data_IF_566556117942
#
_entry.id   IF_566556117942
#
_cell.length_a   1.000
_cell.length_b   1.000
_cell.length_c   1.000
_cell.angle_alpha   90.00
_cell.angle_beta   90.00
_cell.angle_gamma   90.00
#
_symmetry.space_group_name_H-M   'P 1'
#
loop_
_entity.id
_entity.type
_entity.pdbx_description
1 polymer ?
#
# COMPACT_ATOMS: atom_id res chain seq x y z
N UNK A 1 16.87 -29.29 -33.69
CA UNK A 1 16.12 -30.12 -33.27
C UNK A 1 14.15 -30.14 -32.98
N UNK A 2 13.45 -29.75 -33.90
CA UNK A 2 11.91 -29.44 -34.01
C UNK A 2 11.51 -30.94 -32.70
N UNK A 3 10.71 -30.56 -31.65
CA UNK A 3 10.40 -31.06 -30.80
C UNK A 3 8.97 -30.39 -30.89
N UNK A 4 7.81 -30.72 -32.39
CA UNK A 4 6.62 -30.26 -31.83
C UNK A 4 5.72 -31.81 -31.36
N UNK A 5 5.25 -31.56 -30.18
CA UNK A 5 3.91 -32.44 -29.54
C UNK A 5 2.78 -31.87 -29.36
N UNK A 6 2.27 -31.79 -30.25
CA UNK A 6 0.28 -32.27 -30.17
C UNK A 6 -0.48 -31.49 -29.03
N UNK A 7 -1.51 -30.84 -29.22
CA UNK A 7 -2.78 -30.09 -28.74
C UNK A 7 -3.45 -31.18 -27.80
N UNK A 8 -4.10 -31.41 -26.62
CA UNK A 8 -5.25 -31.46 -26.44
C UNK A 8 -6.19 -30.46 -25.54
N UNK A 9 -7.42 -30.03 -26.13
CA UNK A 9 -8.55 -29.35 -25.53
C UNK A 9 -8.73 -30.74 -24.55
N UNK A 10 -9.57 -29.90 -23.52
CA UNK A 10 -10.57 -30.25 -22.43
C UNK A 10 -10.97 -29.24 -21.87
N UNK A 11 -12.38 -29.31 -21.99
CA UNK A 11 -13.14 -28.21 -22.20
C UNK A 11 -13.96 -28.76 -20.60
N UNK A 12 -14.34 -28.29 -19.55
CA UNK A 12 -14.84 -28.38 -18.22
C UNK A 12 -16.01 -26.93 -17.74
N UNK A 13 -17.57 -27.25 -17.90
CA UNK A 13 -18.20 -26.96 -17.65
C UNK A 13 -18.36 -26.81 -16.34
N UNK A 14 -18.43 -26.77 -15.00
CA UNK A 14 -19.36 -26.57 -14.06
C UNK A 14 -20.37 -25.69 -13.66
N UNK A 15 -21.54 -26.25 -13.33
CA UNK A 15 -22.68 -25.04 -13.22
C UNK A 15 -22.84 -25.85 -12.17
N UNK A 16 -22.80 -24.88 -11.08
CA UNK A 16 -23.32 -24.80 -9.74
C UNK A 16 -24.57 -24.05 -9.60
N UNK A 17 -25.17 -25.09 -10.02
CA UNK A 17 -27.17 -25.00 -9.58
C UNK A 17 -27.64 -25.29 -7.67
N UNK A 18 -27.87 -24.31 -7.23
CA UNK A 18 -28.43 -24.37 -5.48
C UNK A 18 -29.46 -23.74 -5.83
N UNK A 19 -30.26 -23.96 -5.09
CA UNK A 19 -31.65 -23.51 -4.36
C UNK A 19 -32.17 -22.73 -3.07
N UNK A 20 -33.01 -21.67 -3.10
CA UNK A 20 -33.77 -21.39 -2.03
C UNK A 20 -32.93 -20.33 -1.43
N UNK A 21 -33.66 -19.24 -0.80
CA UNK A 21 -34.73 -18.68 -0.47
C UNK A 21 -34.84 -17.27 0.16
N UNK A 22 -36.02 -16.68 -0.12
CA UNK A 22 -36.26 -15.28 -0.18
C UNK A 22 -36.84 -15.40 1.65
N UNK A 23 -36.57 -13.95 2.38
CA UNK A 23 -37.90 -12.90 2.84
C UNK A 23 -37.27 -12.42 4.07
N UNK A 24 -37.77 -11.18 4.24
CA UNK A 24 -38.30 -11.04 5.78
C UNK A 24 -37.03 -9.81 6.77
N UNK A 25 -37.16 -8.62 6.63
CA UNK A 25 -37.93 -7.62 7.70
C UNK A 25 -37.33 -7.49 9.20
N UNK A 26 -36.39 -5.98 8.88
CA UNK A 26 -35.98 -6.15 10.32
C UNK A 26 -35.32 -4.77 10.84
N UNK A 27 -36.19 -3.38 10.55
CA UNK A 27 -36.25 -2.30 10.83
C UNK A 27 -36.34 -2.35 12.34
N UNK A 28 -35.30 -1.67 13.61
CA UNK A 28 -36.10 -1.12 14.54
C UNK A 28 -35.75 1.20 14.76
N UNK A 29 -36.78 1.46 14.38
CA UNK A 29 -37.15 2.03 14.93
C UNK A 29 -36.53 3.46 15.82
N UNK A 30 -36.52 4.27 14.64
CA UNK A 30 -36.56 6.11 15.69
C UNK A 30 -36.91 5.79 16.70
N UNK A 31 -37.48 6.73 18.18
CA UNK A 31 -37.62 8.42 18.05
C UNK A 31 -36.89 8.88 18.59
N UNK A 32 -36.34 10.10 18.17
CA UNK A 32 -36.52 11.77 18.95
C UNK A 32 -36.36 12.22 20.15
N UNK A 33 -36.23 13.52 20.20
CA UNK A 33 -35.95 14.50 20.94
C UNK A 33 -35.11 14.74 22.32
N UNK A 34 -34.90 16.03 21.96
CA UNK A 34 -34.00 17.07 23.02
C UNK A 34 -35.09 17.01 24.25
N UNK A 35 -34.94 17.63 25.67
CA UNK A 35 -34.73 18.98 25.43
C UNK A 35 -34.18 19.55 26.63
N UNK A 36 -34.00 20.60 27.01
CA UNK A 36 -33.33 21.62 27.72
C UNK A 36 -33.36 21.40 29.72
N UNK A 37 -32.10 21.89 30.02
CA UNK A 37 -32.42 22.94 31.48
C UNK A 37 -30.93 22.90 32.32
N UNK A 38 -30.58 24.42 32.20
CA UNK A 38 -29.97 24.90 33.43
C UNK A 38 -30.23 24.54 34.94
N UNK A 39 -28.62 25.12 35.42
CA UNK A 39 -28.34 26.03 37.09
C UNK A 39 -28.64 24.82 38.41
N UNK A 40 -27.52 25.42 38.74
CA UNK A 40 -26.95 26.04 40.04
C UNK A 40 -26.37 25.77 40.71
N UNK A 41 -24.98 25.83 41.56
CA UNK A 41 -24.49 26.18 42.51
C UNK A 41 -23.49 24.71 43.49
N UNK A 42 -22.62 24.95 43.87
CA UNK A 42 -21.23 25.95 44.68
C UNK A 42 -21.40 25.22 45.84
N UNK A 43 -20.04 25.41 46.67
CA UNK A 43 -18.67 24.91 46.61
C UNK A 43 -18.09 24.47 47.07
N UNK A 44 -16.81 24.05 47.01
CA UNK A 44 -15.61 23.33 48.74
C UNK A 44 -14.11 23.62 47.90
N UNK A 45 -13.78 24.84 48.92
CA UNK A 45 -12.57 25.08 48.88
C UNK A 45 -11.68 24.12 49.02
N UNK A 46 -11.02 23.40 48.61
CA UNK A 46 -9.20 22.72 49.21
C UNK A 46 -8.62 23.00 48.05
N UNK A 47 -7.13 23.31 49.15
CA UNK A 47 -6.08 23.80 48.35
C UNK A 47 -5.61 22.78 48.12
N UNK A 48 -4.40 22.80 46.85
CA UNK A 48 -3.42 22.09 46.22
C UNK A 48 -3.58 20.91 45.25
N UNK A 49 -2.07 20.75 44.12
CA UNK A 49 -1.07 21.52 44.00
C UNK A 49 -1.16 22.06 42.97
N UNK A 50 -0.25 23.26 42.94
CA UNK A 50 0.08 23.38 40.98
C UNK A 50 -0.03 22.73 39.65
N UNK A 51 -0.29 22.77 38.53
CA UNK A 51 -0.80 22.47 37.66
C UNK A 51 0.21 21.99 37.38
N UNK A 52 1.22 20.89 37.40
CA UNK A 52 2.19 20.30 36.81
C UNK A 52 1.59 20.30 35.53
N UNK A 53 2.72 20.22 34.51
CA UNK A 53 2.75 19.97 33.08
C UNK A 53 2.41 19.01 32.54
N UNK A 54 0.89 18.92 32.02
CA UNK A 54 0.29 18.29 31.40
C UNK A 54 1.29 17.28 30.00
N UNK A 55 1.43 16.44 30.49
CA UNK A 55 2.46 15.90 29.63
C UNK A 55 1.54 14.96 28.79
N UNK A 56 1.43 15.07 27.09
CA UNK A 56 0.60 14.63 26.54
C UNK A 56 1.33 13.21 26.45
N UNK A 57 -0.28 12.12 26.17
CA UNK A 57 0.59 10.82 26.46
C UNK A 57 1.44 10.59 25.54
N UNK A 58 2.55 9.73 25.88
CA UNK A 58 3.56 9.33 24.64
C UNK A 58 2.92 8.86 23.51
N UNK A 59 2.85 9.47 22.01
CA UNK A 59 2.56 9.00 20.95
C UNK A 59 3.41 7.61 21.24
N UNK A 60 3.31 6.65 21.06
CA UNK A 60 4.35 4.91 20.79
C UNK A 60 4.97 5.93 19.39
N UNK A 61 5.51 6.05 19.39
CA UNK A 61 6.22 6.23 17.93
C UNK A 61 6.43 5.18 17.40
N UNK A 62 5.63 4.48 16.69
CA UNK A 62 5.98 3.22 15.73
C UNK A 62 7.29 3.62 15.16
N UNK A 63 8.51 2.39 15.62
CA UNK A 63 9.63 3.53 14.59
C UNK A 63 9.05 3.56 12.84
N UNK A 64 9.26 4.88 12.47
CA UNK A 64 8.55 5.51 11.51
C UNK A 64 9.89 4.94 10.15
N UNK A 65 9.48 3.78 9.85
CA UNK A 65 10.13 2.96 8.61
C UNK A 65 9.84 4.03 7.59
N UNK A 66 11.35 4.61 7.11
CA UNK A 66 11.36 6.33 5.66
C UNK A 66 11.45 5.31 4.89
N UNK A 67 10.52 6.42 3.44
CA UNK A 67 10.98 5.79 2.22
C UNK A 67 11.05 7.70 1.43
N UNK A 68 11.66 6.94 0.62
CA UNK A 68 12.35 7.68 -0.39
C UNK A 68 11.96 7.26 -2.05
N UNK A 69 11.74 8.05 -2.90
CA UNK A 69 11.21 7.66 -4.29
C UNK A 69 11.75 8.68 -5.38
N UNK A 70 12.49 8.18 -6.34
CA UNK A 70 12.91 9.11 -7.43
C UNK A 70 12.69 8.79 -8.59
N UNK A 71 11.72 9.53 -9.74
CA UNK A 71 11.87 9.13 -10.82
C UNK A 71 11.92 9.84 -11.91
N UNK A 72 12.90 9.84 -12.88
CA UNK A 72 13.33 10.75 -13.63
C UNK A 72 14.36 11.41 -13.59
N UNK A 73 15.10 11.16 -12.58
CA UNK A 73 16.03 11.82 -11.71
C UNK A 73 15.18 12.59 -10.68
N UNK A 74 14.03 12.81 -10.88
CA UNK A 74 13.30 14.09 -9.57
C UNK A 74 13.04 12.82 -8.48
N UNK A 75 13.07 13.66 -7.33
CA UNK A 75 12.06 13.37 -6.00
C UNK A 75 11.12 13.60 -6.14
N UNK A 76 10.30 12.14 -5.62
CA UNK A 76 8.75 12.40 -5.17
C UNK A 76 8.22 12.52 -3.95
N UNK A 77 7.32 13.20 -3.58
CA UNK A 77 7.08 13.21 -2.20
C UNK A 77 6.46 11.87 -1.99
N UNK A 78 7.23 11.36 -0.81
CA UNK A 78 6.78 10.19 0.11
C UNK A 78 6.37 10.22 1.58
N UNK A 79 5.19 10.34 1.70
CA UNK A 79 5.01 10.77 3.38
C UNK A 79 4.38 9.52 3.80
N UNK A 80 4.34 7.99 3.49
CA UNK A 80 3.28 7.30 3.63
C UNK A 80 4.16 6.33 4.99
N UNK A 81 3.24 5.75 5.38
CA UNK A 81 3.69 4.42 6.22
C UNK A 81 4.41 3.28 5.81
N UNK A 82 5.08 2.85 6.22
CA UNK A 82 6.02 1.75 5.44
C UNK A 82 5.74 0.41 6.48
N UNK A 83 5.20 -0.53 5.97
CA UNK A 83 5.05 -1.87 6.15
C UNK A 83 5.51 -2.88 5.60
N UNK A 84 6.55 -3.77 5.98
CA UNK A 84 7.26 -4.89 5.57
C UNK A 84 6.75 -6.28 5.93
N UNK A 85 6.91 -7.17 5.03
CA UNK A 85 6.35 -8.39 5.60
C UNK A 85 6.50 -9.50 4.54
N UNK A 86 7.14 -10.66 5.28
CA UNK A 86 7.52 -11.53 4.40
C UNK A 86 6.44 -13.17 3.87
N UNK A 87 6.13 -13.10 3.04
CA UNK A 87 4.58 -14.05 2.91
C UNK A 87 5.03 -14.78 1.38
N UNK A 88 4.91 -16.14 0.99
CA UNK A 88 5.06 -16.52 -0.25
C UNK A 88 6.03 -16.76 -0.66
N UNK A 89 7.40 -16.89 -0.33
CA UNK A 89 8.96 -16.80 -0.49
C UNK A 89 9.04 -15.33 -0.86
N UNK A 90 8.40 -14.76 -0.78
CA UNK A 90 8.82 -12.81 -1.01
C UNK A 90 8.93 -12.06 -0.17
N UNK A 91 9.94 -11.31 -0.08
CA UNK A 91 9.82 -10.05 1.33
C UNK A 91 8.68 -8.71 0.32
N UNK A 92 7.58 -8.27 0.94
CA UNK A 92 6.64 -7.64 0.65
C UNK A 92 7.01 -6.03 1.18
N UNK A 93 7.31 -5.00 0.17
CA UNK A 93 6.74 -3.41 1.31
C UNK A 93 6.21 -2.89 0.65
N UNK A 94 5.29 -2.04 1.31
CA UNK A 94 4.75 -1.12 1.34
C UNK A 94 4.19 -0.03 1.73
N UNK A 95 4.24 1.06 0.58
CA UNK A 95 4.48 2.32 1.22
C UNK A 95 3.03 3.41 1.11
N UNK A 96 2.21 3.10 2.15
CA UNK A 96 0.84 3.57 2.04
C UNK A 96 0.61 5.22 2.14
N UNK A 97 0.33 5.81 1.29
CA UNK A 97 0.37 6.98 1.11
C UNK A 97 -1.32 8.00 1.43
N UNK A 98 -1.34 9.04 1.27
CA UNK A 98 -2.99 9.48 1.63
C UNK A 98 -3.66 8.95 0.32
N UNK A 99 -3.26 9.23 -0.32
CA UNK A 99 -3.75 8.75 -1.87
C UNK A 99 -3.51 7.90 -3.05
N UNK A 100 -2.53 7.10 -2.81
CA UNK A 100 -1.47 6.07 -3.17
C UNK A 100 -0.73 5.14 -2.35
N UNK A 101 -0.37 4.19 -3.28
CA UNK A 101 0.42 3.61 -2.89
C UNK A 101 1.63 3.47 -3.42
N UNK A 102 3.13 2.77 -2.95
CA UNK A 102 3.98 1.81 -3.25
C UNK A 102 4.13 0.75 -3.11
N UNK A 103 4.21 -0.17 -3.74
CA UNK A 103 4.47 -1.64 -3.60
C UNK A 103 5.76 -2.65 -4.44
N UNK A 104 6.64 -2.79 -3.41
CA UNK A 104 7.94 -3.95 -3.89
C UNK A 104 7.41 -5.05 -3.47
N UNK A 105 7.75 -6.27 -4.29
CA UNK A 105 7.87 -7.44 -4.06
C UNK A 105 9.39 -8.16 -4.37
N UNK A 106 10.59 -8.29 -3.28
CA UNK A 106 11.52 -8.88 -3.68
C UNK A 106 11.62 -10.63 -3.71
N UNK A 107 12.51 -10.92 -4.22
CA UNK A 107 12.78 -12.58 -3.19
C UNK A 107 13.23 -12.51 -2.12
N UNK A 108 13.01 -13.52 -1.16
CA UNK A 108 13.30 -13.72 0.34
C UNK A 108 14.62 -13.26 0.42
N UNK A 109 15.39 -13.67 0.19
CA UNK A 109 17.22 -13.46 -0.31
C UNK A 109 17.28 -11.91 -0.80
N UNK A 110 15.91 -10.94 -1.00
CA UNK A 110 16.69 -9.91 -1.49
C UNK A 110 17.57 -9.76 -2.94
N UNK A 111 17.55 -10.76 -3.66
CA UNK A 111 18.45 -10.58 -4.91
C UNK A 111 17.97 -10.11 -5.52
N UNK A 112 16.73 -10.48 -6.18
CA UNK A 112 15.86 -9.64 -7.54
C UNK A 112 14.80 -9.27 -6.44
N UNK A 113 14.42 -8.68 -8.12
CA UNK A 113 13.13 -7.87 -7.99
C UNK A 113 12.41 -8.40 -8.69
N UNK A 114 11.36 -9.07 -7.83
CA UNK A 114 10.06 -9.04 -8.85
C UNK A 114 8.80 -8.58 -9.68
N UNK A 115 8.24 -7.12 -8.80
CA UNK A 115 7.79 -6.24 -8.89
C UNK A 115 7.62 -4.80 -8.01
N UNK A 116 7.49 -3.85 -8.73
CA UNK A 116 7.56 -2.44 -8.03
C UNK A 116 6.10 -1.65 -8.45
N UNK A 117 5.42 -1.40 -7.70
CA UNK A 117 4.20 -0.32 -8.05
C UNK A 117 4.47 0.78 -7.96
N UNK A 118 4.44 1.57 -8.37
CA UNK A 118 5.12 3.13 -7.76
C UNK A 118 3.93 4.48 -8.04
N UNK A 119 2.68 3.15 -8.62
CA UNK A 119 1.42 4.85 -9.10
C UNK A 119 1.28 5.31 -10.06
N UNK A 120 0.27 6.40 -9.85
CA UNK A 120 0.56 7.57 -10.80
C UNK A 120 1.95 8.68 -10.46
N UNK A 121 2.63 9.03 -11.60
CA UNK A 121 3.53 9.86 -12.23
C UNK A 121 3.42 10.65 -13.07
N UNK A 122 3.18 11.65 -13.17
CA UNK A 122 2.41 12.96 -14.40
C UNK A 122 1.66 12.54 -15.19
N UNK A 123 0.48 11.59 -14.60
CA UNK A 123 -0.92 11.19 -15.07
C UNK A 123 -0.27 9.53 -15.42
N UNK A 124 0.79 8.89 -15.45
CA UNK A 124 1.36 7.58 -16.27
C UNK A 124 1.12 6.65 -15.10
N UNK A 125 0.90 5.86 -14.65
CA UNK A 125 0.43 4.48 -14.00
C UNK A 125 2.08 3.61 -13.99
N UNK A 126 2.81 4.05 -13.17
CA UNK A 126 4.19 3.18 -13.57
C UNK A 126 4.45 2.30 -12.60
N UNK A 127 4.60 0.72 -13.32
CA UNK A 127 5.00 0.00 -12.34
C UNK A 127 6.42 -0.71 -13.10
N UNK A 128 6.57 -1.75 -12.61
CA UNK A 128 8.14 -2.42 -13.00
C UNK A 128 7.15 -4.11 -12.77
N UNK A 129 8.19 -4.84 -13.79
CA UNK A 129 7.15 -6.55 -13.27
C UNK A 129 8.93 -6.86 -14.09
N UNK A 130 9.26 -8.31 -13.22
CA UNK A 130 10.20 -8.96 -13.49
C UNK A 130 9.71 -9.96 -15.28
N UNK A 131 10.66 -9.91 -15.95
CA UNK A 131 10.69 -10.45 -17.26
C UNK A 131 9.81 -9.86 -18.28
N UNK A 132 9.48 -8.63 -17.60
CA UNK A 132 8.82 -7.56 -19.07
C UNK A 132 9.77 -7.32 -20.28
N UNK A 133 9.50 -6.87 -21.34
CA UNK A 133 10.25 -6.52 -22.28
C UNK A 133 10.75 -5.51 -21.88
N UNK A 134 12.34 -4.72 -21.94
CA UNK A 134 12.85 -3.71 -22.24
C UNK A 134 12.58 -2.96 -20.89
N UNK A 135 12.62 -3.96 -19.56
CA UNK A 135 13.19 -3.21 -18.30
C UNK A 135 13.74 -4.52 -17.24
N UNK A 136 14.61 -3.62 -16.67
CA UNK A 136 15.55 -4.46 -15.72
C UNK A 136 15.59 -3.59 -14.38
N UNK A 137 15.36 -4.23 -13.11
CA UNK A 137 15.38 -3.65 -11.79
C UNK A 137 16.53 -4.64 -11.12
N UNK A 138 17.18 -3.95 -9.96
CA UNK A 138 17.99 -4.50 -9.23
C UNK A 138 17.40 -4.32 -7.59
N UNK A 139 17.70 -4.81 -6.69
CA UNK A 139 17.82 -4.38 -5.17
C UNK A 139 18.87 -4.87 -4.74
N UNK A 140 19.19 -4.07 -3.45
CA UNK A 140 19.81 -4.65 -2.22
C UNK A 140 19.48 -4.12 -0.77
N UNK A 141 20.22 -4.79 -0.33
CA UNK A 141 20.07 -5.13 1.13
C UNK A 141 20.87 -4.39 2.05
N UNK A 142 20.45 -3.91 3.22
CA UNK A 142 21.59 -3.58 3.82
C UNK A 142 20.78 -3.53 5.01
N UNK A 143 21.02 -4.75 5.94
CA UNK A 143 20.12 -4.83 7.35
C UNK A 143 18.38 -4.37 6.97
N UNK A 144 17.80 -3.52 7.55
CA UNK A 144 16.38 -3.15 7.09
C UNK A 144 16.39 -2.06 6.18
N UNK A 145 17.43 -1.78 5.65
CA UNK A 145 17.18 -0.85 4.38
C UNK A 145 17.50 -1.66 3.09
N UNK A 146 16.50 -1.71 2.25
CA UNK A 146 16.33 -1.98 0.68
C UNK A 146 16.22 -0.79 -0.13
N UNK A 147 17.72 -0.69 -1.09
CA UNK A 147 17.48 0.33 -2.37
C UNK A 147 16.94 -0.97 -3.81
N UNK A 148 16.28 0.00 -4.85
CA UNK A 148 15.50 -0.74 -5.56
C UNK A 148 15.93 0.40 -6.59
N UNK A 149 16.13 -0.27 -7.58
CA UNK A 149 16.53 0.89 -8.59
C UNK A 149 15.90 -0.16 -10.37
N UNK A 150 15.55 0.60 -10.82
CA UNK A 150 15.26 -0.33 -12.19
C UNK A 150 14.26 0.70 -13.18
N UNK A 151 13.63 0.21 -14.46
CA UNK A 151 12.77 1.23 -15.00
C UNK A 151 11.57 0.45 -14.82
N UNK A 152 10.71 1.39 -14.86
CA UNK A 152 9.39 1.59 -14.56
C UNK A 152 8.77 1.26 -16.33
N UNK A 153 7.54 0.59 -16.18
CA UNK A 153 6.90 1.15 -17.60
C UNK A 153 5.46 1.85 -16.97
N UNK A 154 5.09 2.35 -18.01
CA UNK A 154 3.86 2.82 -18.15
C UNK A 154 3.21 3.01 -19.98
N UNK A 155 2.05 3.23 -20.06
CA UNK A 155 1.63 3.52 -21.16
C UNK A 155 1.15 5.36 -21.46
N UNK A 156 0.94 5.84 -22.55
CA UNK A 156 0.55 7.12 -22.93
C UNK A 156 -0.70 6.89 -22.79
N UNK A 157 -1.59 7.87 -22.04
CA UNK A 157 -3.26 8.22 -21.78
C UNK A 157 -3.64 8.44 -23.64
N UNK A 158 -3.07 8.68 -24.07
CA UNK A 158 -4.14 9.46 -25.46
C UNK A 158 -3.65 8.16 -26.43
N UNK A 159 -2.34 7.46 -26.37
CA UNK A 159 -2.13 6.45 -27.00
C UNK A 159 -1.75 5.15 -26.12
N UNK A 160 -2.84 3.76 -25.91
CA UNK A 160 -2.50 3.06 -24.91
C UNK A 160 -1.55 1.98 -25.41
N UNK A 161 -1.11 2.10 -26.83
CA UNK A 161 -0.36 0.69 -27.37
C UNK A 161 1.42 1.53 -27.31
N UNK A 162 1.59 3.36 -26.82
CA UNK A 162 2.62 3.67 -26.65
C UNK A 162 3.01 3.22 -25.42
N UNK A 163 4.12 2.54 -24.97
CA UNK A 163 4.82 2.35 -23.76
C UNK A 163 5.91 3.72 -23.52
N UNK A 164 5.56 3.70 -22.22
CA UNK A 164 6.47 4.55 -21.67
C UNK A 164 7.24 4.70 -20.86
N UNK A 165 8.53 4.37 -20.52
CA UNK A 165 9.56 3.83 -19.49
C UNK A 165 10.11 5.04 -18.92
N UNK A 166 10.42 4.85 -17.80
CA UNK A 166 10.84 6.06 -16.54
C UNK A 166 11.69 4.78 -15.79
N UNK A 167 13.09 5.39 -15.47
CA UNK A 167 13.76 5.01 -14.05
C UNK A 167 13.34 5.89 -13.27
N UNK A 168 13.47 4.59 -12.21
CA UNK A 168 13.55 4.97 -10.84
C UNK A 168 14.29 4.27 -9.84
N UNK A 169 13.80 4.72 -8.62
CA UNK A 169 15.01 4.40 -7.52
C UNK A 169 14.22 4.83 -6.22
N UNK A 170 13.92 3.65 -5.33
CA UNK A 170 13.16 3.86 -4.14
C UNK A 170 14.46 3.58 -3.42
N UNK A 171 14.37 4.03 -1.89
CA UNK A 171 15.10 3.53 -1.04
C UNK A 171 14.17 3.78 0.40
N UNK A 172 14.00 2.19 1.10
CA UNK A 172 13.10 1.97 1.89
C UNK A 172 13.56 1.48 3.63
N UNK A 173 13.43 2.03 4.69
CA UNK A 173 13.67 1.29 5.44
C UNK A 173 12.85 0.55 6.13
N UNK A 174 12.53 -0.59 6.53
CA UNK A 174 11.37 -1.29 7.02
C UNK A 174 11.57 -1.00 8.60
N UNK A 175 10.41 -1.35 9.69
CA UNK A 175 10.54 -0.94 11.04
C UNK A 175 11.33 -2.54 11.81
#
# INVERSE_FOLDING_TARGET
MRRTVIVAVATGIALFVGPTGCSGGGSPKTPSSSPKTSSTVAPTNTAGPAPGAVTPPAETKTAEGSATLTVDGKARDVKGEVSCSVTGGSINILIAQPTAAISIALSEDASSVQSVGIGSVDDISLSYQEHAPGVEARATRDGNNYTVTGTAIGYDKDNPDKQITKPFEVSVTCP
#
